data_IF_818768171695
#
_entry.id   IF_818768171695
#
_cell.length_a   1.000
_cell.length_b   1.000
_cell.length_c   1.000
_cell.angle_alpha   90.00
_cell.angle_beta   90.00
_cell.angle_gamma   90.00
#
_symmetry.space_group_name_H-M   'P 1'
#
loop_
_entity.id
_entity.type
_entity.pdbx_description
1 polymer ?
#
# COMPACT_ATOMS: atom_id res chain seq x y z
N UNK A 1 12.47 20.90 -15.90
CA UNK A 1 11.41 21.15 -15.72
C UNK A 1 10.50 19.72 -14.87
N UNK A 2 9.72 19.74 -14.23
CA UNK A 2 9.44 18.64 -13.90
C UNK A 2 8.40 18.58 -13.99
N UNK A 3 7.92 17.30 -15.26
CA UNK A 3 7.16 17.41 -16.22
C UNK A 3 5.65 16.91 -14.83
N UNK A 4 4.64 17.55 -15.35
CA UNK A 4 3.04 17.83 -14.33
C UNK A 4 2.89 16.23 -14.35
N UNK A 5 2.87 15.57 -13.37
CA UNK A 5 1.65 13.86 -13.49
C UNK A 5 0.60 14.10 -14.04
N UNK A 6 0.53 12.81 -15.12
CA UNK A 6 -0.59 12.58 -15.42
C UNK A 6 -0.96 11.29 -15.34
N UNK A 7 -2.02 10.38 -15.32
CA UNK A 7 -2.61 9.60 -14.83
C UNK A 7 -3.63 8.79 -15.56
N UNK A 8 -3.28 7.56 -16.45
CA UNK A 8 -4.21 7.48 -17.38
C UNK A 8 -4.95 6.13 -16.46
N UNK A 9 -6.47 6.43 -16.02
CA UNK A 9 -7.15 5.26 -15.11
C UNK A 9 -6.74 4.24 -16.20
N UNK A 10 -7.03 3.52 -17.15
CA UNK A 10 -7.12 2.29 -18.10
C UNK A 10 -6.39 1.55 -17.78
N UNK A 11 -4.88 2.51 -17.42
CA UNK A 11 -3.43 1.57 -17.37
C UNK A 11 -2.44 1.86 -16.01
N UNK A 12 -3.44 2.19 -14.97
CA UNK A 12 -2.94 2.46 -13.96
C UNK A 12 -4.02 1.88 -12.56
N UNK A 13 -3.44 0.86 -11.62
CA UNK A 13 -3.61 0.75 -10.50
C UNK A 13 -3.50 1.43 -9.11
N UNK A 14 -4.22 1.40 -8.42
CA UNK A 14 -4.00 1.65 -7.02
C UNK A 14 -3.49 0.20 -6.14
N UNK A 15 -2.88 -0.01 -4.91
CA UNK A 15 -2.48 -0.92 -4.41
C UNK A 15 -2.48 0.16 -3.18
N UNK A 16 -3.38 -0.84 -1.96
CA UNK A 16 -3.14 -0.37 -0.99
C UNK A 16 -3.02 -1.43 0.40
N UNK A 17 -1.88 -1.29 0.79
CA UNK A 17 -1.28 -1.78 1.73
C UNK A 17 -1.53 -1.96 3.20
N UNK A 18 -2.11 -3.14 3.45
CA UNK A 18 -2.30 -3.62 5.11
C UNK A 18 -3.31 -2.71 5.22
N UNK A 19 -4.54 -2.30 5.02
CA UNK A 19 -5.07 -1.24 5.79
C UNK A 19 -6.45 -2.36 6.97
N UNK A 20 -5.63 -2.96 7.75
CA UNK A 20 -6.00 -3.83 8.34
C UNK A 20 -6.23 -3.13 9.61
N UNK A 21 -7.33 -3.84 10.41
CA UNK A 21 -7.88 -3.49 11.78
C UNK A 21 -6.22 -3.55 12.35
N UNK A 22 -5.74 -4.74 12.92
CA UNK A 22 -4.28 -5.41 13.47
C UNK A 22 -2.91 -4.02 13.79
N UNK A 23 -3.27 -3.16 12.06
CA UNK A 23 -2.08 -2.60 11.23
C UNK A 23 -2.91 -0.99 11.51
N UNK A 24 -3.36 -0.73 11.49
CA UNK A 24 -4.68 0.48 11.63
C UNK A 24 -4.49 1.14 12.79
N UNK A 25 -4.61 0.16 14.11
CA UNK A 25 -4.71 0.72 15.48
C UNK A 25 -3.40 0.79 15.74
N UNK A 26 -2.30 0.59 15.63
CA UNK A 26 -0.57 0.59 15.91
C UNK A 26 -0.19 2.27 16.24
N UNK A 27 0.48 2.35 17.51
CA UNK A 27 0.64 3.97 17.77
C UNK A 27 1.74 4.02 15.96
N UNK A 28 1.51 4.71 15.29
CA UNK A 28 1.64 5.11 13.81
C UNK A 28 2.22 6.47 13.54
N UNK A 29 2.76 6.98 12.76
CA UNK A 29 3.74 8.30 12.70
C UNK A 29 3.92 8.83 11.04
N UNK A 30 4.14 9.37 10.67
CA UNK A 30 3.64 10.59 10.87
C UNK A 30 2.12 11.18 10.91
N UNK A 31 1.51 10.31 10.42
CA UNK A 31 0.08 10.03 10.00
C UNK A 31 -0.25 8.64 10.83
N UNK A 32 -1.47 9.23 11.15
CA UNK A 32 -2.48 8.40 11.83
C UNK A 32 -2.88 6.91 11.34
N UNK A 33 -3.21 5.85 11.89
CA UNK A 33 -3.99 5.17 10.71
C UNK A 33 -5.03 5.35 10.06
N UNK A 34 -6.16 5.98 11.39
CA UNK A 34 -7.50 6.53 10.52
C UNK A 34 -7.40 7.62 9.10
N UNK A 35 -6.15 8.65 9.66
CA UNK A 35 -6.39 9.54 8.55
C UNK A 35 -5.44 8.58 7.15
N UNK A 36 -4.60 7.75 7.63
CA UNK A 36 -4.32 7.06 6.26
C UNK A 36 -5.48 5.96 5.03
N UNK A 37 -6.29 5.47 6.40
CA UNK A 37 -6.98 4.71 5.92
C UNK A 37 -8.80 5.86 5.15
N UNK A 38 -8.75 6.76 5.25
CA UNK A 38 -9.85 8.24 4.81
C UNK A 38 -8.73 8.72 3.40
N UNK A 39 -7.11 8.77 3.55
CA UNK A 39 -7.19 9.22 2.55
C UNK A 39 -6.96 8.34 1.29
N UNK A 40 -6.53 6.90 1.60
CA UNK A 40 -6.47 5.62 0.63
C UNK A 40 -7.67 5.72 -0.03
N UNK A 41 -8.93 5.45 0.93
CA UNK A 41 -10.10 5.26 0.38
C UNK A 41 -10.63 6.39 -0.38
N UNK A 42 -10.23 7.87 -0.18
CA UNK A 42 -10.58 8.70 -1.51
C UNK A 42 -9.86 8.88 -2.55
N UNK A 43 -8.83 8.26 -2.19
CA UNK A 43 -7.75 7.62 -3.83
C UNK A 43 -8.83 6.59 -4.36
N UNK A 44 -9.06 5.50 -3.67
CA UNK A 44 -9.84 4.46 -4.21
C UNK A 44 -11.01 5.02 -4.67
N UNK A 45 -11.70 5.75 -4.21
CA UNK A 45 -13.22 6.42 -4.67
C UNK A 45 -13.05 7.23 -5.92
N UNK A 46 -11.79 7.79 -6.22
CA UNK A 46 -11.31 8.45 -7.30
C UNK A 46 -10.95 7.80 -8.51
N UNK A 47 -10.37 6.81 -8.10
CA UNK A 47 -10.09 6.04 -9.21
C UNK A 47 -10.84 4.71 -9.48
N UNK A 48 -11.96 4.22 -8.76
CA UNK A 48 -13.10 3.95 -9.53
C UNK A 48 -13.74 4.81 -10.11
N UNK A 49 -14.04 6.12 -9.76
CA UNK A 49 -14.84 6.34 -10.67
C UNK A 49 -14.71 6.94 -11.90
N UNK A 50 -13.37 6.64 -12.32
CA UNK A 50 -12.68 6.45 -13.67
C UNK A 50 -12.43 4.98 -14.28
N UNK A 51 -13.16 4.51 -13.46
CA UNK A 51 -12.41 2.95 -13.99
C UNK A 51 -11.32 2.44 -14.15
N UNK A 52 -10.37 2.91 -13.37
CA UNK A 52 -9.38 2.46 -12.99
C UNK A 52 -9.07 1.06 -12.15
N UNK A 53 -8.04 0.26 -11.56
CA UNK A 53 -8.11 -0.74 -10.45
C UNK A 53 -7.81 -0.55 -9.16
N UNK A 54 -8.69 -1.14 -8.81
CA UNK A 54 -8.27 -0.82 -7.40
C UNK A 54 -7.88 -2.18 -6.76
N UNK A 55 -7.08 -2.22 -6.14
CA UNK A 55 -6.45 -3.34 -5.54
C UNK A 55 -6.11 -3.26 -3.27
N UNK A 56 -6.81 -4.05 -2.82
CA UNK A 56 -6.49 -4.01 -1.83
C UNK A 56 -5.55 -5.24 -1.49
N UNK A 57 -4.89 -4.93 -0.32
CA UNK A 57 -3.29 -5.82 0.14
C UNK A 57 -3.49 -6.27 1.58
N UNK A 58 -3.98 -7.48 1.61
CA UNK A 58 -3.99 -7.47 3.12
C UNK A 58 -3.27 -9.11 3.55
N UNK A 59 -2.53 -8.93 4.90
CA UNK A 59 -1.69 -10.07 5.42
C UNK A 59 -2.47 -11.04 6.95
N UNK A 60 -3.20 -12.19 6.50
CA UNK A 60 -3.27 -12.81 7.41
C UNK A 60 -2.08 -12.71 8.42
N UNK A 61 -2.73 -12.10 9.82
CA UNK A 61 -1.50 -12.29 10.92
C UNK A 61 -0.77 -13.16 11.14
N UNK A 62 -2.07 -14.25 11.50
CA UNK A 62 -1.49 -15.43 11.63
C UNK A 62 -0.56 -16.47 10.87
N UNK A 63 -0.46 -16.08 9.60
CA UNK A 63 -0.08 -16.31 8.12
C UNK A 63 1.47 -15.95 7.83
N UNK A 64 1.68 -15.05 8.41
CA UNK A 64 2.44 -13.75 8.11
C UNK A 64 3.71 -14.68 8.65
N UNK A 65 4.76 -14.62 7.92
CA UNK A 65 6.24 -15.71 8.11
C UNK A 65 6.92 -14.72 9.14
N UNK A 66 6.97 -15.35 9.78
CA UNK A 66 7.93 -16.03 10.89
C UNK A 66 9.32 -16.30 11.15
N UNK A 67 10.36 -15.77 11.07
CA UNK A 67 11.89 -16.37 10.81
C UNK A 67 12.72 -15.74 12.02
N UNK A 68 13.65 -16.65 12.92
CA UNK A 68 14.28 -15.83 13.42
C UNK A 68 15.36 -14.45 13.21
N UNK A 69 15.03 -13.87 14.26
CA UNK A 69 15.85 -12.32 13.83
C UNK A 69 15.99 -12.23 15.02
N UNK A 70 16.55 -10.66 15.27
CA UNK A 70 17.13 -9.76 16.45
C UNK A 70 16.09 -9.07 16.61
N UNK A 71 15.26 -8.96 16.36
CA UNK A 71 14.36 -7.61 16.59
C UNK A 71 12.79 -8.12 16.04
N UNK A 72 12.20 -9.45 16.16
CA UNK A 72 10.84 -9.84 15.58
C UNK A 72 9.86 -8.23 15.38
N UNK A 73 9.15 -8.58 14.73
CA UNK A 73 8.01 -7.78 14.57
C UNK A 73 6.91 -8.24 15.70
N UNK A 74 6.71 -9.28 16.28
CA UNK A 74 6.13 -9.97 17.26
C UNK A 74 6.70 -10.39 18.04
N UNK A 75 6.23 -9.90 19.19
CA UNK A 75 7.17 -11.16 20.33
C UNK A 75 7.08 -13.03 20.40
N UNK A 76 7.74 -13.70 20.34
CA UNK A 76 7.34 -15.11 20.36
C UNK A 76 6.49 -15.69 20.91
N UNK A 77 6.32 -14.99 22.43
CA UNK A 77 5.21 -15.48 23.35
C UNK A 77 3.80 -14.65 23.05
N UNK A 78 3.48 -14.41 21.97
CA UNK A 78 2.38 -12.74 22.05
C UNK A 78 1.18 -14.23 21.78
N UNK A 79 0.44 -13.57 22.51
CA UNK A 79 -1.09 -14.46 22.22
C UNK A 79 -1.28 -14.33 20.78
N UNK A 80 -1.44 -15.47 19.67
CA UNK A 80 -2.35 -15.34 18.49
C UNK A 80 -3.30 -13.96 18.24
N UNK A 81 -3.28 -13.23 16.80
CA UNK A 81 -3.89 -12.17 16.77
C UNK A 81 -5.41 -12.70 16.50
N UNK A 82 -6.89 -11.66 17.27
CA UNK A 82 -7.84 -12.38 16.68
C UNK A 82 -7.52 -12.49 15.51
N UNK A 83 -8.86 -12.98 15.37
CA UNK A 83 -9.05 -13.30 13.72
C UNK A 83 -9.63 -11.26 13.20
N UNK A 84 -10.24 -10.71 13.59
CA UNK A 84 -10.20 -9.52 12.99
C UNK A 84 -9.17 -8.64 12.68
N UNK A 85 -8.41 -8.81 13.38
CA UNK A 85 -7.41 -8.10 13.25
C UNK A 85 -6.80 -8.16 11.48
N UNK A 86 -7.21 -9.44 11.07
CA UNK A 86 -6.50 -9.27 9.39
C UNK A 86 -7.41 -9.05 8.70
N UNK A 87 -8.59 -8.60 9.17
CA UNK A 87 -9.46 -8.23 8.29
C UNK A 87 -9.51 -6.39 7.67
N UNK A 88 -9.56 -6.25 6.69
CA UNK A 88 -9.41 -4.61 6.36
C UNK A 88 -10.43 -4.13 7.41
N UNK A 89 -10.25 -2.35 7.73
CA UNK A 89 -10.90 -2.12 8.22
C UNK A 89 -12.07 -1.46 7.40
N UNK A 90 -13.61 -1.65 7.32
CA UNK A 90 -14.67 -1.12 6.60
C UNK A 90 -14.16 -0.27 6.00
N UNK A 91 -13.84 1.32 7.24
CA UNK A 91 -13.45 2.58 6.38
C UNK A 91 -13.09 2.71 5.11
N UNK A 92 -12.11 1.40 5.03
CA UNK A 92 -11.06 1.48 3.32
C UNK A 92 -11.70 1.51 2.74
N UNK A 93 -13.44 0.97 2.73
CA UNK A 93 -14.00 1.13 1.94
C UNK A 93 -13.98 0.35 0.49
N UNK A 94 -13.60 -1.27 0.56
CA UNK A 94 -13.32 -2.32 -0.23
C UNK A 94 -15.20 -2.20 -1.24
N UNK A 95 -15.08 -2.30 -2.52
CA UNK A 95 -16.45 -2.66 -2.91
C UNK A 95 -16.33 -3.98 -4.23
N UNK A 96 -17.51 -4.57 -4.31
CA UNK A 96 -17.38 -5.20 -5.25
C UNK A 96 -16.86 -4.86 -6.27
N UNK A 97 -16.29 -5.42 -6.88
CA UNK A 97 -14.81 -5.22 -8.47
C UNK A 97 -13.76 -5.23 -7.69
N UNK A 98 -13.42 -4.50 -6.53
CA UNK A 98 -11.90 -4.42 -6.05
C UNK A 98 -11.35 -5.78 -5.89
N UNK A 99 -10.14 -5.55 -6.45
CA UNK A 99 -9.21 -7.06 -6.09
C UNK A 99 -8.98 -6.60 -4.51
N UNK A 100 -8.65 -8.25 -3.93
CA UNK A 100 -8.11 -8.72 -2.69
C UNK A 100 -7.19 -9.36 -2.92
N UNK A 101 -5.78 -8.97 -2.44
CA UNK A 101 -4.95 -10.00 -2.48
C UNK A 101 -4.43 -9.99 -1.40
N UNK A 102 -4.12 -11.91 -0.56
CA UNK A 102 -3.50 -11.77 0.65
C UNK A 102 -2.03 -12.20 0.42
N UNK A 103 -1.17 -11.68 1.31
CA UNK A 103 0.16 -11.88 1.16
C UNK A 103 0.55 -12.30 2.18
N UNK A 104 1.99 -13.27 2.73
CA UNK A 104 2.85 -13.66 3.69
C UNK A 104 3.90 -13.45 4.20
N UNK A 105 4.77 -12.25 3.18
CA UNK A 105 5.47 -11.83 3.58
C UNK A 105 5.57 -10.12 3.67
N UNK A 106 6.07 -9.29 3.61
CA UNK A 106 6.08 -7.73 3.34
C UNK A 106 5.51 -7.65 2.49
N UNK A 107 6.21 -8.03 0.71
CA UNK A 107 5.88 -7.72 -0.21
C UNK A 107 4.60 -8.30 -0.62
N UNK A 108 4.20 -7.66 -1.50
CA UNK A 108 2.85 -8.02 -2.04
C UNK A 108 2.95 -8.81 -3.61
N UNK A 109 4.25 -9.16 -3.99
CA UNK A 109 4.03 -9.69 -5.24
C UNK A 109 4.62 -11.07 -5.17
N UNK A 110 5.34 -11.56 -3.95
CA UNK A 110 5.70 -12.69 -3.90
C UNK A 110 4.75 -13.62 -3.31
N UNK A 111 5.04 -14.99 -4.11
CA UNK A 111 4.12 -15.76 -3.31
C UNK A 111 2.35 -15.32 -3.71
N UNK A 112 1.93 -14.64 -4.59
CA UNK A 112 0.71 -13.97 -4.79
C UNK A 112 0.53 -13.74 -5.90
N UNK A 113 -1.33 -13.72 -6.64
CA UNK A 113 -1.97 -13.17 -7.64
C UNK A 113 -1.85 -11.49 -8.06
N UNK A 114 -0.88 -10.64 -7.37
CA UNK A 114 -1.33 -9.50 -7.95
C UNK A 114 -0.65 -9.33 -9.05
N UNK A 115 0.68 -9.82 -9.23
CA UNK A 115 1.68 -9.69 -10.90
C UNK A 115 0.62 -10.07 -12.09
N UNK A 116 0.10 -10.91 -11.66
CA UNK A 116 -0.55 -11.63 -12.86
C UNK A 116 -2.38 -10.83 -12.58
N UNK A 117 -2.61 -10.16 -12.22
CA UNK A 117 -3.92 -9.27 -12.17
C UNK A 117 -3.37 -8.20 -12.59
N UNK A 118 -2.70 -7.36 -12.46
CA UNK A 118 -1.58 -6.08 -12.94
C UNK A 118 -1.31 -6.54 -14.42
N UNK A 119 -0.75 -7.57 -14.61
CA UNK A 119 -0.43 -7.81 -16.01
C UNK A 119 -1.48 -7.97 -17.09
N UNK A 120 -2.57 -8.94 -16.53
CA UNK A 120 -3.60 -9.46 -17.67
C UNK A 120 -4.60 -7.98 -17.48
N UNK A 121 -4.39 -7.21 -16.95
CA UNK A 121 -5.37 -5.37 -17.33
C UNK A 121 -3.90 -4.86 -17.76
N UNK A 122 -3.05 -4.75 -17.85
CA UNK A 122 -2.50 -3.81 -18.96
C UNK A 122 -1.87 -2.45 -18.30
N UNK A 123 -1.78 -2.77 -16.64
CA UNK A 123 -1.33 -1.62 -16.14
C UNK A 123 0.13 -1.73 -15.72
N UNK A 124 0.60 -0.44 -16.06
CA UNK A 124 1.82 0.12 -16.55
C UNK A 124 2.26 1.27 -15.34
N UNK A 125 1.58 1.86 -14.33
CA UNK A 125 1.56 2.32 -13.65
C UNK A 125 0.54 2.05 -11.79
N UNK A 126 1.27 1.97 -11.29
CA UNK A 126 0.95 1.74 -9.64
C UNK A 126 0.94 2.70 -8.77
N UNK A 127 -0.02 3.42 -8.27
CA UNK A 127 -0.06 4.02 -7.18
C UNK A 127 -0.17 3.62 -5.96
N UNK A 128 0.54 3.98 -5.13
CA UNK A 128 0.93 2.45 -4.37
C UNK A 128 1.01 3.30 -2.51
N UNK A 129 0.01 2.98 -1.52
CA UNK A 129 -0.61 3.43 0.16
C UNK A 129 -0.24 2.37 0.98
N UNK A 130 -0.59 2.83 1.64
CA UNK A 130 -0.86 1.88 3.25
C UNK A 130 0.41 2.00 4.07
N UNK A 131 0.67 0.67 4.61
CA UNK A 131 0.98 0.79 5.99
C UNK A 131 2.21 -0.93 6.41
N UNK A 132 3.25 -0.74 6.31
CA UNK A 132 4.24 0.61 7.20
C UNK A 132 4.61 0.82 5.80
N UNK A 133 5.48 1.90 5.34
CA UNK A 133 6.24 3.12 4.60
C UNK A 133 7.38 2.45 4.23
N UNK A 134 8.02 1.64 5.58
CA UNK A 134 9.62 0.92 4.98
C UNK A 134 9.40 -0.49 5.54
N UNK A 135 8.25 -0.86 5.19
CA UNK A 135 8.28 -2.75 5.18
C UNK A 135 7.33 -2.97 4.24
N UNK A 136 6.21 -3.20 4.36
CA UNK A 136 5.21 -3.76 3.16
C UNK A 136 5.42 -2.82 1.88
N UNK A 137 5.21 -1.65 2.36
CA UNK A 137 4.87 -0.59 1.01
C UNK A 137 6.34 -0.74 -0.02
N UNK A 138 7.25 -0.16 0.72
CA UNK A 138 8.37 -0.43 0.34
C UNK A 138 8.95 -1.78 -0.02
N UNK A 139 8.73 -2.67 0.42
CA UNK A 139 9.20 -4.10 0.00
C UNK A 139 8.17 -4.36 -1.61
N UNK A 140 6.95 -4.15 -1.33
CA UNK A 140 6.00 -4.03 -2.61
C UNK A 140 6.50 -3.37 -3.67
N UNK A 141 6.75 -1.73 -3.59
CA UNK A 141 7.31 -0.91 -4.01
C UNK A 141 8.77 -1.25 -5.14
N UNK A 142 9.86 -1.87 -4.53
CA UNK A 142 11.01 -2.14 -4.59
C UNK A 142 10.33 -3.11 -5.86
N UNK A 143 9.55 -4.67 -5.49
CA UNK A 143 9.90 -5.43 -6.52
C UNK A 143 8.60 -4.86 -7.64
N UNK A 144 7.90 -3.81 -7.59
CA UNK A 144 7.15 -3.11 -8.60
C UNK A 144 8.53 -2.72 -9.81
N UNK A 145 9.31 -1.93 -8.91
CA UNK A 145 10.00 -1.11 -9.42
C UNK A 145 11.22 -1.93 -10.53
N UNK A 146 11.34 -3.22 -9.58
CA UNK A 146 12.40 -4.14 -10.86
C UNK A 146 11.44 -4.90 -11.81
N UNK A 147 10.27 -4.76 -11.76
CA UNK A 147 9.17 -5.38 -12.87
C UNK A 147 9.07 -4.75 -13.90
N UNK A 148 9.76 -3.21 -13.78
CA UNK A 148 9.98 -1.92 -14.65
C UNK A 148 7.73 -1.00 -14.90
N UNK A 149 7.69 -1.30 -13.88
CA UNK A 149 6.06 -0.08 -12.94
C UNK A 149 6.63 1.26 -12.93
N UNK A 150 5.54 1.81 -13.46
CA UNK A 150 6.11 3.51 -13.04
C UNK A 150 5.22 3.34 -11.38
N UNK A 151 6.00 4.07 -10.73
CA UNK A 151 5.31 4.33 -9.65
C UNK A 151 5.13 5.80 -8.98
N UNK A 152 3.95 5.52 -8.22
CA UNK A 152 3.24 6.70 -7.39
C UNK A 152 3.21 6.35 -6.10
N UNK A 153 3.89 7.32 -5.13
CA UNK A 153 3.79 7.12 -3.79
C UNK A 153 2.77 8.12 -2.91
N UNK A 154 1.81 7.52 -2.53
CA UNK A 154 0.71 8.39 -1.95
C UNK A 154 1.05 8.81 -0.89
N UNK A 155 1.55 9.78 -0.20
CA UNK A 155 2.46 9.89 0.88
C UNK A 155 1.85 10.08 2.16
N UNK A 156 0.57 11.03 1.85
CA UNK A 156 -0.37 11.20 3.17
C UNK A 156 -1.14 10.27 3.59
N UNK A 157 -1.41 9.20 2.63
CA UNK A 157 -1.93 7.86 2.77
C UNK A 157 -0.82 6.70 3.10
N UNK A 158 0.22 6.83 3.56
CA UNK A 158 1.37 5.89 4.18
C UNK A 158 1.68 6.45 5.39
N UNK A 159 1.84 5.72 6.43
CA UNK A 159 2.44 5.72 7.54
C UNK A 159 3.06 4.05 7.97
N UNK A 160 3.81 4.71 8.80
CA UNK A 160 4.79 3.57 9.53
C UNK A 160 4.65 4.00 11.24
N UNK A 161 5.54 2.99 12.37
CA UNK A 161 5.43 3.08 13.61
C UNK A 161 6.67 4.37 13.92
N UNK A 162 7.29 5.06 12.65
CA UNK A 162 8.09 6.09 13.64
C UNK A 162 8.04 6.67 12.26
N UNK A 163 8.25 8.02 12.79
CA UNK A 163 8.07 9.46 11.78
C UNK A 163 9.79 9.31 10.98
N UNK A 164 10.58 8.89 11.74
CA UNK A 164 11.91 8.95 11.04
C UNK A 164 12.07 8.03 9.71
N UNK A 165 11.68 6.89 10.44
CA UNK A 165 11.49 5.56 9.17
C UNK A 165 10.72 5.88 7.85
N UNK A 166 9.57 6.49 8.40
CA UNK A 166 8.78 7.00 7.31
C UNK A 166 9.89 8.01 6.32
N UNK A 167 9.94 9.24 6.76
CA UNK A 167 10.53 10.34 6.36
C UNK A 167 11.94 9.75 5.57
N UNK A 168 12.67 8.77 6.15
CA UNK A 168 13.86 8.38 5.74
C UNK A 168 13.51 7.19 4.16
N UNK A 169 12.66 6.93 4.03
CA UNK A 169 12.37 5.94 2.96
C UNK A 169 11.71 7.05 1.83
N UNK A 170 10.73 8.13 2.04
CA UNK A 170 10.25 8.78 1.47
C UNK A 170 10.50 9.84 0.61
N UNK A 171 11.85 10.42 1.50
CA UNK A 171 12.84 11.74 0.87
C UNK A 171 14.27 10.92 0.12
N UNK A 172 14.27 9.58 0.38
CA UNK A 172 15.71 8.62 0.38
C UNK A 172 15.55 7.63 -0.71
N UNK A 173 14.13 7.00 -0.46
CA UNK A 173 13.87 5.35 -1.15
C UNK A 173 12.96 5.84 -2.58
N UNK A 174 11.80 6.19 -2.15
CA UNK A 174 10.74 6.17 -2.74
C UNK A 174 11.01 7.67 -4.15
N UNK A 175 11.38 8.39 -4.15
CA UNK A 175 11.84 9.57 -4.68
C UNK A 175 13.17 9.13 -5.81
N UNK A 176 13.26 7.84 -5.88
CA UNK A 176 14.13 7.62 -6.77
C UNK A 176 13.69 6.65 -7.67
N UNK A 177 12.75 6.12 -7.07
CA UNK A 177 12.05 4.56 -7.94
C UNK A 177 10.72 5.03 -8.07
N UNK A 178 9.68 6.47 -8.22
CA UNK A 178 9.04 6.83 -8.56
C UNK A 178 8.49 8.41 -8.02
N UNK A 179 7.49 9.29 -8.53
CA UNK A 179 6.89 9.91 -7.74
C UNK A 179 5.98 9.91 -6.30
N UNK A 180 6.60 10.95 -5.50
CA UNK A 180 5.96 11.54 -3.80
C UNK A 180 5.12 12.25 -4.38
N UNK A 181 3.47 11.33 -3.99
CA UNK A 181 2.47 12.91 -4.35
C UNK A 181 1.66 12.54 -3.20
N UNK A 182 0.74 13.90 -2.91
CA UNK A 182 -0.28 13.83 -2.08
C UNK A 182 -1.45 13.64 -2.72
N UNK A 183 -2.33 12.71 -1.91
CA UNK A 183 -3.77 12.76 -2.00
C UNK A 183 -4.41 13.19 -2.79
N UNK A 184 -4.48 14.80 -2.74
CA UNK A 184 -5.07 15.50 -3.79
C UNK A 184 -3.80 15.79 -5.12
N UNK A 185 -3.19 15.61 -5.09
CA UNK A 185 -1.96 15.68 -6.17
C UNK A 185 -2.79 14.66 -7.21
N UNK A 186 -2.60 13.29 -6.28
CA UNK A 186 -2.92 11.81 -7.46
C UNK A 186 -4.35 12.29 -7.85
N UNK A 187 -5.10 12.24 -6.82
CA UNK A 187 -6.90 12.44 -7.39
C UNK A 187 -6.74 13.31 -8.55
N UNK A 188 -5.80 14.63 -8.36
CA UNK A 188 -6.29 16.25 -9.79
C UNK A 188 -5.28 15.36 -10.98
N UNK A 189 -4.50 14.38 -11.07
CA UNK A 189 -3.53 13.54 -12.26
C UNK A 189 -4.23 12.66 -12.84
N UNK A 190 -5.77 12.11 -12.46
CA UNK A 190 -6.56 11.66 -13.16
C UNK A 190 -7.27 12.07 -14.15
N UNK A 191 -6.86 11.74 -15.50
CA UNK A 191 -7.47 12.32 -16.63
C UNK A 191 -9.15 11.74 -16.49
#
# INVERSE_FOLDING_TARGET
MTQALSLDPSTTALVLIDLQHGIVSRPLAPYSGPQVVENGARVAAAMRTKGATVVYVRVPLNELLHLPSDAPMRAPDAPPAPEQASELVPEAGVQPGDLVVSKRQWGAFYGTDLEQHLRRRGIQTIAICGIATNFGVESTARHAFDLGYKLVFVEDATTSMSEEWHRFTVDNVFCRMGHVRTTQQVIDALA
#
